data_IF_730485057585
#
_entry.id   IF_730485057585
#
_cell.length_a   1.000
_cell.length_b   1.000
_cell.length_c   1.000
_cell.angle_alpha   90.00
_cell.angle_beta   90.00
_cell.angle_gamma   90.00
#
_symmetry.space_group_name_H-M   'P 1'
#
loop_
_entity.id
_entity.type
_entity.pdbx_description
1 polymer ?
#
# COMPACT_ATOMS: atom_id res chain seq x y z
N UNK A 1 -55.99 15.26 -17.88
CA UNK A 1 -54.89 15.70 -18.68
C UNK A 1 -53.67 16.06 -17.36
N UNK A 2 -53.69 17.07 -16.87
CA UNK A 2 -53.32 17.91 -15.43
C UNK A 2 -52.57 16.64 -14.50
N UNK A 3 -53.73 16.15 -13.90
CA UNK A 3 -53.25 15.20 -13.16
C UNK A 3 -52.43 13.73 -13.64
N UNK A 4 -52.50 13.44 -15.15
CA UNK A 4 -51.17 12.79 -15.50
C UNK A 4 -49.80 13.34 -15.34
N UNK A 5 -50.11 14.47 -15.88
CA UNK A 5 -48.37 15.84 -15.62
C UNK A 5 -48.02 16.02 -14.24
N UNK A 6 -48.85 15.87 -13.31
CA UNK A 6 -48.07 15.82 -11.91
C UNK A 6 -47.82 14.62 -11.43
N UNK A 7 -48.57 13.69 -11.71
CA UNK A 7 -47.43 12.30 -11.51
C UNK A 7 -46.46 11.99 -12.27
N UNK A 8 -46.30 12.40 -13.51
CA UNK A 8 -44.94 12.28 -14.17
C UNK A 8 -43.99 13.10 -13.70
N UNK A 9 -44.54 14.60 -12.98
CA UNK A 9 -43.09 15.51 -12.58
C UNK A 9 -43.07 14.54 -11.06
N UNK A 10 -44.00 14.05 -10.02
CA UNK A 10 -43.40 13.32 -9.08
C UNK A 10 -42.58 12.32 -9.20
N UNK A 11 -42.80 11.72 -10.10
CA UNK A 11 -42.14 10.62 -10.52
C UNK A 11 -40.71 10.73 -11.05
N UNK A 12 -40.45 12.17 -11.69
CA UNK A 12 -39.08 12.30 -12.02
C UNK A 12 -37.76 13.27 -11.29
N UNK A 13 -38.52 13.74 -10.17
CA UNK A 13 -38.05 14.00 -8.89
C UNK A 13 -37.92 12.84 -7.50
N UNK A 14 -37.82 11.68 -7.91
CA UNK A 14 -37.31 10.47 -7.15
C UNK A 14 -36.05 10.10 -7.37
N UNK A 15 -35.71 10.18 -8.61
CA UNK A 15 -34.25 10.04 -9.28
C UNK A 15 -33.28 10.18 -8.12
N UNK A 16 -33.18 9.48 -6.71
CA UNK A 16 -32.35 9.98 -6.04
C UNK A 16 -31.18 9.17 -6.67
N UNK A 17 -30.16 10.05 -7.21
CA UNK A 17 -28.83 9.54 -7.69
C UNK A 17 -28.09 9.22 -6.53
N UNK A 18 -28.09 7.96 -6.14
CA UNK A 18 -26.96 7.30 -5.09
C UNK A 18 -25.95 7.87 -5.23
N UNK A 19 -25.77 8.45 -4.93
CA UNK A 19 -23.95 9.49 -5.05
C UNK A 19 -23.76 8.70 -3.42
N UNK A 20 -23.18 7.37 -4.35
CA UNK A 20 -21.66 6.55 -3.16
C UNK A 20 -20.87 7.87 -2.87
N UNK A 21 -20.50 7.80 -1.22
CA UNK A 21 -19.72 8.52 -1.42
C UNK A 21 -18.19 7.96 -1.53
N UNK A 22 -17.45 8.80 -1.92
CA UNK A 22 -16.16 8.63 -2.62
C UNK A 22 -14.63 7.90 -1.05
N UNK A 23 -14.26 6.71 -1.62
CA UNK A 23 -13.78 6.14 -0.40
C UNK A 23 -11.82 6.46 -0.03
N UNK A 24 -11.72 6.70 1.16
CA UNK A 24 -10.73 6.96 1.72
C UNK A 24 -10.06 6.07 2.49
N UNK A 25 -8.78 5.85 1.83
CA UNK A 25 -8.22 4.78 3.30
C UNK A 25 -7.07 5.60 3.57
N UNK A 26 -6.96 5.28 4.60
CA UNK A 26 -5.25 5.88 5.40
C UNK A 26 -4.56 4.99 5.76
N UNK A 27 -3.10 5.11 5.46
CA UNK A 27 -2.22 4.12 5.88
C UNK A 27 -1.08 4.59 6.36
N UNK A 28 -0.91 4.26 8.26
CA UNK A 28 0.44 4.79 8.77
C UNK A 28 1.90 3.27 9.04
N UNK A 29 2.34 4.12 8.26
CA UNK A 29 3.81 3.42 8.06
C UNK A 29 4.59 3.86 9.48
N UNK A 30 5.62 2.86 9.71
CA UNK A 30 6.51 2.77 10.47
C UNK A 30 5.92 2.56 12.26
N UNK A 31 5.40 1.71 12.29
CA UNK A 31 4.49 1.08 13.14
C UNK A 31 5.43 0.49 14.27
N UNK A 32 5.86 0.55 15.25
CA UNK A 32 6.93 -0.38 16.27
C UNK A 32 7.87 0.53 17.38
N UNK A 33 8.04 1.76 16.76
CA UNK A 33 9.36 2.55 17.45
C UNK A 33 8.50 3.51 18.34
N UNK A 34 7.48 3.91 18.55
CA UNK A 34 7.12 4.76 19.10
C UNK A 34 4.86 4.79 19.62
N UNK A 35 5.11 3.79 20.63
CA UNK A 35 3.86 3.30 21.20
C UNK A 35 3.16 3.95 21.58
N UNK A 36 3.25 5.22 22.31
CA UNK A 36 2.68 6.30 22.97
C UNK A 36 1.41 7.28 21.50
N UNK A 37 1.86 7.48 20.60
CA UNK A 37 1.47 7.92 19.22
C UNK A 37 0.73 6.97 18.55
N UNK A 38 1.04 5.72 18.18
CA UNK A 38 0.58 4.48 17.71
C UNK A 38 -0.50 4.86 18.40
N UNK A 39 -0.32 3.88 19.61
CA UNK A 39 -1.64 3.58 20.36
C UNK A 39 -2.36 5.07 20.15
N UNK A 40 -2.39 5.91 19.86
CA UNK A 40 -3.52 7.05 19.93
C UNK A 40 -3.42 7.19 18.60
N UNK A 41 -3.16 6.93 17.71
CA UNK A 41 -3.67 6.68 16.22
C UNK A 41 -4.55 5.26 16.02
N UNK A 42 -4.54 4.26 16.07
CA UNK A 42 -4.67 3.24 16.36
C UNK A 42 -6.49 3.64 17.16
N UNK A 43 -6.60 4.12 18.26
CA UNK A 43 -7.96 4.32 18.66
C UNK A 43 -8.38 5.41 18.36
N UNK A 44 -7.93 6.39 16.99
CA UNK A 44 -8.76 7.40 16.30
C UNK A 44 -9.97 6.13 15.57
N UNK A 45 -9.80 5.54 15.09
CA UNK A 45 -11.06 4.82 13.97
C UNK A 45 -10.18 2.95 13.93
N UNK A 46 -11.17 2.38 13.37
CA UNK A 46 -10.70 0.72 13.20
C UNK A 46 -10.48 0.78 11.35
N UNK A 47 -10.75 1.89 10.84
CA UNK A 47 -10.82 2.14 9.65
C UNK A 47 -9.39 2.40 9.16
N UNK A 48 -8.48 2.48 9.82
CA UNK A 48 -7.19 3.02 9.68
C UNK A 48 -6.41 1.74 9.56
N UNK A 49 -5.44 1.98 8.30
CA UNK A 49 -4.77 0.85 8.53
C UNK A 49 -3.13 0.94 8.78
N UNK A 50 -2.82 0.27 9.68
CA UNK A 50 -1.54 0.00 10.50
C UNK A 50 -0.43 -0.90 9.90
N UNK A 51 0.82 0.16 9.66
CA UNK A 51 1.99 -0.81 8.69
C UNK A 51 3.19 -1.18 9.54
N UNK A 52 3.41 -2.22 10.02
CA UNK A 52 4.79 -2.58 11.29
C UNK A 52 5.66 -2.99 10.53
N UNK A 53 6.73 -2.30 11.09
CA UNK A 53 7.92 -2.55 11.07
C UNK A 53 8.18 -3.94 11.64
N UNK A 54 8.83 -5.16 10.92
CA UNK A 54 8.75 -6.37 11.48
C UNK A 54 9.56 -6.20 12.95
N UNK A 55 11.07 -5.99 12.44
CA UNK A 55 12.33 -5.69 13.55
C UNK A 55 11.81 -4.60 14.60
N UNK A 56 10.96 -3.90 14.42
CA UNK A 56 10.93 -3.20 15.79
C UNK A 56 10.49 -3.99 17.09
N UNK A 57 10.77 -2.81 17.73
CA UNK A 57 10.82 -3.45 19.41
C UNK A 57 9.71 -3.83 19.87
N UNK A 58 8.25 -3.26 19.31
CA UNK A 58 6.83 -3.52 20.00
C UNK A 58 6.57 -3.87 18.89
N UNK A 59 6.69 -4.53 17.59
CA UNK A 59 5.90 -4.71 16.37
C UNK A 59 4.96 -5.86 16.56
N UNK A 60 5.14 -7.12 17.29
CA UNK A 60 4.05 -7.58 18.02
C UNK A 60 3.28 -7.45 18.77
N UNK A 61 3.23 -6.69 19.41
CA UNK A 61 2.37 -5.90 20.69
C UNK A 61 1.46 -4.71 19.67
N UNK A 62 1.78 -4.17 18.58
CA UNK A 62 1.00 -3.05 18.33
C UNK A 62 0.37 -4.01 17.29
N UNK A 63 0.63 -5.06 16.48
CA UNK A 63 -0.26 -5.32 15.67
C UNK A 63 -1.30 -6.13 16.50
N UNK A 64 -1.36 -7.12 17.36
CA UNK A 64 -2.23 -7.25 18.67
C UNK A 64 -3.34 -6.39 18.85
N UNK A 65 -2.90 -4.95 19.51
CA UNK A 65 -3.71 -3.66 19.62
C UNK A 65 -4.48 -3.33 18.54
N UNK A 66 -4.01 -3.23 17.12
CA UNK A 66 -4.43 -2.74 16.31
C UNK A 66 -5.44 -3.73 15.63
N UNK A 67 -5.19 -5.45 15.43
CA UNK A 67 -5.97 -5.90 15.23
C UNK A 67 -7.36 -6.30 16.65
N UNK A 68 -7.02 -6.25 17.71
CA UNK A 68 -8.14 -6.10 18.56
C UNK A 68 -8.89 -5.17 18.72
N UNK A 69 -8.40 -3.86 18.34
CA UNK A 69 -9.27 -2.45 17.57
C UNK A 69 -10.01 -2.51 16.41
N UNK A 70 -10.00 -3.55 15.90
CA UNK A 70 -10.36 -3.86 14.17
C UNK A 70 -9.76 -2.69 13.46
N UNK A 71 -8.68 -2.95 13.23
CA UNK A 71 -7.63 -1.77 12.51
C UNK A 71 -6.79 -3.32 11.46
N UNK A 72 -6.88 -2.89 10.05
CA UNK A 72 -6.53 -3.45 8.88
C UNK A 72 -5.04 -3.54 9.72
N UNK A 73 -3.93 -4.57 9.77
CA UNK A 73 -2.59 -4.21 10.01
C UNK A 73 -1.73 -5.19 8.38
N UNK A 74 -0.86 -4.06 8.28
CA UNK A 74 0.09 -4.66 7.00
C UNK A 74 1.28 -4.69 7.91
N UNK A 75 2.64 -5.26 6.76
CA UNK A 75 3.94 -5.05 7.05
C UNK A 75 4.37 -4.41 6.53
N UNK A 76 5.04 -3.75 7.12
CA UNK A 76 5.87 -2.22 6.49
C UNK A 76 7.20 -2.71 5.93
N UNK A 77 7.78 -3.66 5.18
CA UNK A 77 8.50 -4.13 4.97
C UNK A 77 10.01 -3.53 4.32
N UNK A 78 11.08 -3.56 4.91
CA UNK A 78 11.81 -3.28 4.71
C UNK A 78 12.81 -3.38 3.50
N UNK A 79 13.09 -2.36 2.15
CA UNK A 79 13.74 -2.55 1.13
C UNK A 79 14.78 -1.53 0.79
N UNK A 80 15.40 -1.88 0.09
CA UNK A 80 16.52 -0.61 -0.13
C UNK A 80 16.38 0.72 -0.99
N UNK A 81 16.61 1.62 -0.50
CA UNK A 81 16.98 2.85 -1.38
C UNK A 81 17.89 3.09 -1.84
N UNK A 82 17.81 3.97 -2.92
CA UNK A 82 19.00 4.55 -3.43
C UNK A 82 20.14 5.22 -2.74
N UNK A 83 19.33 5.89 -1.70
CA UNK A 83 20.43 6.79 -1.35
C UNK A 83 21.01 5.80 0.08
N UNK A 84 21.45 6.53 0.75
CA UNK A 84 22.51 6.40 2.03
C UNK A 84 21.83 6.57 3.18
N UNK A 85 20.75 6.35 3.84
CA UNK A 85 20.18 6.58 4.57
C UNK A 85 20.28 5.35 5.79
N UNK A 86 20.27 5.58 7.27
CA UNK A 86 20.28 4.07 7.68
C UNK A 86 19.21 3.37 7.33
N UNK A 87 19.60 1.74 7.45
CA UNK A 87 18.57 0.82 7.37
C UNK A 87 18.36 0.14 8.35
N UNK A 88 17.10 -0.31 8.52
CA UNK A 88 16.20 -1.07 8.70
C UNK A 88 16.91 -2.77 8.79
N UNK A 89 17.23 -3.73 9.86
CA UNK A 89 17.43 -4.89 9.79
C UNK A 89 16.63 -6.23 9.18
N UNK A 90 16.90 -6.75 8.50
CA UNK A 90 16.62 -7.35 7.10
C UNK A 90 16.24 -6.69 5.94
N UNK A 91 16.56 -5.65 5.68
CA UNK A 91 16.32 -4.49 4.53
C UNK A 91 16.83 -5.78 3.34
N UNK A 92 15.91 -5.83 2.57
CA UNK A 92 15.62 -6.71 0.93
C UNK A 92 16.40 -5.65 -0.07
N UNK A 93 17.73 -6.13 -0.49
CA UNK A 93 18.08 -5.54 -1.64
C UNK A 93 18.04 -6.43 -3.04
N UNK A 94 18.18 -6.24 -4.01
CA UNK A 94 17.73 -7.00 -5.56
C UNK A 94 18.56 -7.89 -5.91
N UNK A 95 19.79 -7.93 -5.41
CA UNK A 95 20.61 -8.86 -5.53
C UNK A 95 21.16 -10.17 -4.55
N UNK A 96 19.56 -9.84 -3.78
CA UNK A 96 19.59 -10.90 -2.60
C UNK A 96 18.96 -12.22 -3.33
N UNK A 97 19.56 -13.71 -3.30
CA UNK A 97 18.98 -15.10 -3.87
C UNK A 97 17.66 -14.93 -3.48
N UNK A 98 17.25 -15.52 -3.79
CA UNK A 98 14.95 -15.82 -3.65
C UNK A 98 14.82 -16.34 -2.22
N UNK A 99 16.34 -17.41 -1.95
CA UNK A 99 15.68 -18.46 -0.54
C UNK A 99 15.91 -17.18 1.09
N UNK A 100 17.34 -15.92 0.57
CA UNK A 100 16.95 -15.25 1.49
C UNK A 100 16.41 -14.11 1.40
N UNK A 101 15.59 -13.84 0.19
CA UNK A 101 14.01 -13.06 0.19
C UNK A 101 12.81 -13.74 0.62
N UNK A 102 12.92 -14.97 0.95
CA UNK A 102 11.78 -16.22 0.68
C UNK A 102 11.83 -15.90 2.93
N UNK A 103 13.27 -16.16 2.84
CA UNK A 103 13.60 -16.10 4.50
C UNK A 103 12.80 -14.99 5.21
N UNK A 104 13.26 -14.06 4.46
CA UNK A 104 12.93 -12.34 5.02
C UNK A 104 11.63 -11.94 5.32
N UNK A 105 10.78 -12.11 4.14
CA UNK A 105 9.28 -12.59 3.57
C UNK A 105 8.83 -13.30 4.97
N UNK A 106 8.97 -14.82 4.97
CA UNK A 106 8.33 -15.12 6.27
C UNK A 106 8.50 -15.15 7.75
N UNK A 107 9.95 -14.78 8.59
CA UNK A 107 10.40 -14.10 9.41
C UNK A 107 9.66 -12.80 9.88
N UNK A 108 8.88 -12.01 8.88
CA UNK A 108 8.39 -10.84 8.55
C UNK A 108 6.58 -11.18 9.16
N UNK A 109 6.63 -12.15 7.92
CA UNK A 109 5.44 -12.64 8.20
C UNK A 109 4.96 -13.34 9.61
N UNK A 110 5.88 -13.69 10.65
CA UNK A 110 5.69 -14.34 11.41
C UNK A 110 5.87 -13.43 13.30
N UNK A 111 6.72 -12.39 12.79
CA UNK A 111 7.33 -11.03 13.53
C UNK A 111 5.61 -10.12 13.98
N UNK A 112 4.60 -10.06 12.44
CA UNK A 112 3.67 -9.08 12.48
C UNK A 112 2.47 -9.85 12.51
N UNK A 113 1.79 -10.58 13.51
CA UNK A 113 0.34 -11.25 13.05
C UNK A 113 -0.54 -10.51 12.36
N UNK A 114 -1.33 -11.10 11.94
CA UNK A 114 -3.05 -10.76 11.49
C UNK A 114 -2.27 -9.66 10.41
N UNK A 115 -0.95 -9.76 9.87
CA UNK A 115 -1.05 -9.22 8.64
C UNK A 115 -1.66 -9.50 7.14
N UNK A 116 -2.45 -8.70 6.41
CA UNK A 116 -3.51 -9.28 5.40
C UNK A 116 -2.59 -8.45 4.27
N UNK A 117 -1.29 -7.81 4.12
CA UNK A 117 -0.20 -7.31 3.01
C UNK A 117 0.73 -6.74 3.90
N UNK A 118 1.49 -6.03 2.52
CA UNK A 118 3.21 -5.93 2.61
C UNK A 118 3.00 -4.34 1.96
N UNK A 119 3.80 -3.06 2.36
CA UNK A 119 4.34 -2.19 1.79
C UNK A 119 5.62 -1.81 1.73
N UNK A 120 6.32 -1.30 0.95
CA UNK A 120 7.31 -1.23 0.89
C UNK A 120 7.93 -0.02 2.22
N UNK A 121 8.93 0.42 3.57
CA UNK A 121 9.43 0.99 3.88
C UNK A 121 10.52 1.35 2.85
N UNK A 122 10.88 2.65 2.81
CA UNK A 122 12.22 3.33 1.77
C UNK A 122 11.64 2.32 0.16
N UNK A 123 12.61 1.42 0.02
CA UNK A 123 12.67 1.04 -1.28
C UNK A 123 12.62 1.18 -2.70
N UNK A 124 13.01 2.67 -2.99
CA UNK A 124 13.18 2.96 -4.43
C UNK A 124 14.00 2.44 -5.19
N UNK A 125 15.60 2.14 -4.59
CA UNK A 125 15.91 1.00 -5.51
C UNK A 125 14.93 -0.47 -5.55
N UNK A 126 15.11 -1.25 -4.67
CA UNK A 126 14.40 -2.67 -4.62
C UNK A 126 12.87 -2.45 -5.86
N UNK A 127 11.78 -1.85 -5.06
CA UNK A 127 11.41 -1.55 -5.86
C UNK A 127 11.34 -0.78 -7.38
N UNK A 128 12.16 -0.54 -8.11
CA UNK A 128 12.50 -0.62 -9.14
C UNK A 128 13.01 -1.81 -10.00
N UNK A 129 13.66 -2.64 -8.93
CA UNK A 129 14.03 -4.18 -9.75
C UNK A 129 13.39 -5.04 -10.26
N UNK A 130 13.27 -5.25 -11.05
CA UNK A 130 12.34 -6.56 -11.67
C UNK A 130 12.28 -7.58 -10.99
N UNK A 131 13.49 -8.30 -11.10
CA UNK A 131 14.16 -9.12 -10.36
C UNK A 131 14.18 -9.36 -8.74
N UNK A 132 14.38 -8.32 -8.37
CA UNK A 132 14.37 -7.68 -7.28
C UNK A 132 12.53 -8.03 -6.70
N UNK A 133 11.40 -7.69 -7.52
CA UNK A 133 10.32 -7.52 -7.03
C UNK A 133 9.71 -8.67 -7.25
N UNK A 134 10.66 -9.86 -8.22
CA UNK A 134 9.77 -10.40 -8.92
C UNK A 134 9.78 -12.12 -7.31
N UNK A 135 10.98 -11.88 -6.86
CA UNK A 135 11.53 -12.62 -5.66
C UNK A 135 10.82 -12.38 -4.34
N UNK A 136 10.16 -11.14 -4.42
CA UNK A 136 9.65 -10.41 -3.29
C UNK A 136 7.57 -11.34 -3.26
N UNK A 137 7.32 -11.18 -4.88
CA UNK A 137 6.27 -11.19 -4.85
C UNK A 137 6.08 -12.77 -5.03
N UNK A 138 6.88 -13.85 -5.36
CA UNK A 138 7.08 -14.98 -5.27
C UNK A 138 7.06 -15.58 -3.56
N UNK A 139 7.90 -14.62 -2.78
CA UNK A 139 7.51 -15.28 -1.46
C UNK A 139 6.11 -14.81 -0.79
N UNK A 140 5.67 -13.85 -1.10
CA UNK A 140 4.14 -13.53 -0.95
C UNK A 140 3.32 -14.54 -1.30
N UNK A 141 3.49 -15.11 -2.60
CA UNK A 141 2.69 -16.07 -3.28
C UNK A 141 2.26 -17.27 -2.25
N UNK A 142 2.82 -17.42 -1.22
CA UNK A 142 2.92 -18.50 -0.29
C UNK A 142 2.04 -17.82 1.09
N UNK A 143 1.58 -16.51 1.17
CA UNK A 143 1.05 -16.23 2.35
C UNK A 143 -0.10 -15.50 1.88
N UNK A 144 -0.61 -15.10 1.07
CA UNK A 144 -2.21 -14.93 1.04
C UNK A 144 -2.32 -13.50 0.83
N UNK A 145 -0.99 -12.50 0.84
CA UNK A 145 -1.25 -10.99 0.97
C UNK A 145 -1.41 -10.43 -0.09
N UNK A 146 -1.55 -8.89 0.06
CA UNK A 146 -1.53 -7.90 -0.93
C UNK A 146 -0.36 -6.96 -1.01
N UNK A 147 0.03 -6.84 -2.03
CA UNK A 147 1.02 -5.66 -2.27
C UNK A 147 0.76 -4.08 -1.73
N UNK A 148 1.00 -3.06 -1.10
CA UNK A 148 0.54 -1.79 -1.52
C UNK A 148 2.01 -1.31 -1.92
N UNK A 149 2.10 -0.95 -2.99
CA UNK A 149 3.31 0.26 -3.75
C UNK A 149 3.60 1.64 -2.83
N UNK A 150 4.37 1.90 -2.25
CA UNK A 150 4.59 3.39 -1.29
C UNK A 150 5.13 4.23 -2.73
N UNK A 151 5.18 3.66 -3.27
CA UNK A 151 5.39 4.89 -4.74
C UNK A 151 6.84 6.01 -4.34
N UNK A 152 7.82 5.09 -4.23
CA UNK A 152 9.18 6.00 -2.78
C UNK A 152 9.95 6.35 -4.75
N UNK A 153 9.26 5.96 -5.79
CA UNK A 153 10.22 5.83 -7.09
C UNK A 153 9.16 6.38 -8.26
N UNK A 154 9.59 7.27 -8.70
CA UNK A 154 8.39 7.10 -10.30
C UNK A 154 8.39 5.94 -11.10
N UNK A 155 9.24 4.74 -11.04
CA UNK A 155 8.67 3.77 -12.11
C UNK A 155 9.24 2.35 -11.63
N UNK A 156 8.03 1.79 -10.72
CA UNK A 156 8.00 0.96 -10.06
C UNK A 156 7.98 -0.31 -11.13
N UNK A 157 8.99 -1.57 -10.32
CA UNK A 157 8.28 -3.07 -11.61
C UNK A 157 7.51 -3.50 -10.49
N UNK A 158 6.87 -2.80 -9.35
CA UNK A 158 5.81 -3.78 -8.13
C UNK A 158 4.72 -4.80 -8.84
N UNK A 159 3.70 -4.16 -10.55
CA UNK A 159 2.72 -4.63 -11.24
C UNK A 159 3.12 -5.06 -11.85
N UNK A 160 4.20 -5.51 -12.69
CA UNK A 160 4.76 -6.37 -13.75
C UNK A 160 4.99 -7.95 -12.96
N UNK A 161 5.74 -7.81 -11.85
CA UNK A 161 6.32 -9.03 -11.37
C UNK A 161 5.41 -9.33 -10.40
N UNK A 162 4.47 -8.41 -9.82
CA UNK A 162 3.32 -8.95 -8.88
C UNK A 162 1.86 -9.82 -9.45
N UNK A 163 1.89 -9.26 -11.23
CA UNK A 163 1.18 -9.88 -12.04
C UNK A 163 1.62 -11.36 -12.63
N UNK A 164 2.85 -12.18 -12.12
CA UNK A 164 3.37 -13.07 -12.63
C UNK A 164 3.27 -14.32 -11.51
N UNK A 165 2.68 -13.54 -10.41
CA UNK A 165 2.32 -14.56 -9.03
C UNK A 165 0.99 -14.09 -8.25
N UNK A 166 -0.08 -13.35 -9.55
CA UNK A 166 -1.49 -13.66 -8.93
C UNK A 166 -1.04 -12.51 -8.21
N UNK A 167 -0.15 -11.86 -7.56
CA UNK A 167 -0.55 -10.67 -6.11
C UNK A 167 -1.71 -9.42 -6.50
N UNK A 168 -2.56 -9.52 -6.07
CA UNK A 168 -3.36 -8.32 -5.98
C UNK A 168 -2.80 -6.90 -5.48
N UNK A 169 -2.55 -5.80 -6.17
CA UNK A 169 -1.83 -4.44 -5.99
C UNK A 169 -2.38 -3.23 -5.85
N UNK A 170 -2.11 -2.55 -4.76
CA UNK A 170 -2.78 -1.19 -4.79
C UNK A 170 -1.65 -0.21 -4.54
N UNK A 171 -1.60 0.63 -4.86
CA UNK A 171 -0.96 2.21 -5.39
C UNK A 171 -1.51 3.56 -4.36
N UNK A 172 -0.23 4.24 -3.33
CA UNK A 172 -0.52 5.30 -3.07
C UNK A 172 -0.74 5.68 -3.86
N UNK A 173 -1.63 7.27 -3.61
CA UNK A 173 -2.29 8.17 -3.93
C UNK A 173 -1.51 9.24 -3.91
N UNK A 174 -1.51 9.71 -2.03
CA UNK A 174 -1.26 10.85 -1.69
C UNK A 174 0.09 10.46 -0.51
N UNK A 175 0.63 11.52 -0.14
CA UNK A 175 1.86 10.96 0.98
C UNK A 175 1.62 12.71 1.58
N UNK A 176 0.92 12.55 3.06
CA UNK A 176 0.70 13.25 3.92
C UNK A 176 1.76 14.29 4.65
N UNK A 177 2.62 13.30 5.00
CA UNK A 177 3.83 13.69 6.07
C UNK A 177 4.97 13.82 5.41
N UNK A 178 5.28 14.15 4.42
CA UNK A 178 6.70 14.01 3.76
C UNK A 178 6.79 15.33 3.98
N UNK A 179 6.36 16.36 4.49
CA UNK A 179 7.12 17.72 5.26
C UNK A 179 6.47 17.69 7.00
N UNK A 180 6.63 17.40 8.15
CA UNK A 180 6.51 17.59 9.45
C UNK A 180 5.77 18.78 9.71
N UNK A 181 4.94 19.34 8.90
CA UNK A 181 4.07 20.45 8.95
C UNK A 181 2.78 20.51 8.88
N UNK A 182 2.30 21.03 10.75
CA UNK A 182 0.54 20.52 10.15
C UNK A 182 -0.40 20.77 9.22
N UNK A 183 0.35 22.33 9.06
CA UNK A 183 -0.50 22.81 7.09
C UNK A 183 -0.24 22.04 6.55
N UNK A 184 0.56 21.71 6.31
CA UNK A 184 1.66 20.77 4.64
C UNK A 184 0.39 19.69 4.77
N UNK A 185 0.72 19.20 6.30
CA UNK A 185 -0.45 18.06 6.16
C UNK A 185 -1.61 17.95 5.77
N UNK A 186 -2.27 18.97 6.94
CA UNK A 186 -3.59 18.80 6.45
C UNK A 186 -3.90 19.44 5.07
N UNK A 187 -2.83 20.39 4.31
CA UNK A 187 -3.44 20.48 2.98
C UNK A 187 -3.16 18.66 2.06
N UNK A 188 -2.20 18.44 2.38
CA UNK A 188 -1.95 16.48 1.50
C UNK A 188 -3.52 16.16 2.00
N UNK A 189 -4.24 15.77 2.97
CA UNK A 189 -5.52 15.68 3.23
C UNK A 189 -6.34 15.76 2.28
N UNK A 190 -6.20 17.06 2.53
CA UNK A 190 -7.56 17.57 1.71
C UNK A 190 -7.46 17.33 -0.19
N UNK A 191 -5.89 17.19 -0.31
CA UNK A 191 -5.37 16.60 -1.33
C UNK A 191 -6.26 15.01 -1.65
N UNK A 192 -6.16 14.31 -0.69
CA UNK A 192 -6.21 12.98 -0.99
C UNK A 192 -7.98 12.72 -0.98
N UNK A 193 -8.68 13.95 -0.44
CA UNK A 193 -10.04 14.14 -0.47
C UNK A 193 -10.37 14.44 -2.04
N UNK A 194 -9.57 14.76 -2.26
CA UNK A 194 -9.81 15.13 -3.68
C UNK A 194 -9.74 14.23 -5.01
N UNK A 195 -8.48 13.81 -4.36
CA UNK A 195 -8.37 12.40 -5.65
C UNK A 195 -9.24 11.48 -5.20
N UNK A 196 -9.76 11.33 -3.72
CA UNK A 196 -11.06 10.54 -3.98
C UNK A 196 -12.31 10.89 -4.67
N UNK A 197 -12.37 12.07 -4.47
CA UNK A 197 -13.86 12.07 -5.14
C UNK A 197 -13.52 12.67 -7.24
N UNK A 198 -12.40 12.60 -7.19
CA UNK A 198 -12.17 12.48 -8.59
C UNK A 198 -12.18 10.88 -9.63
N UNK A 199 -11.56 10.25 -8.41
CA UNK A 199 -11.12 8.18 -9.16
C UNK A 199 -12.24 7.63 -8.17
N UNK A 200 -13.29 8.35 -7.45
CA UNK A 200 -14.03 7.11 -6.52
C UNK A 200 -13.30 6.86 -5.50
N UNK A 201 -12.11 6.48 -5.36
CA UNK A 201 -11.14 6.09 -4.12
C UNK A 201 -10.13 6.56 -3.95
N UNK A 202 -9.48 6.76 -2.84
CA UNK A 202 -8.10 7.10 -2.76
C UNK A 202 -7.19 6.53 -1.56
N UNK A 203 -5.55 6.25 -2.05
CA UNK A 203 -5.19 5.71 -0.80
C UNK A 203 -3.79 6.77 -0.36
N UNK A 204 -3.75 6.91 0.91
CA UNK A 204 -3.19 8.19 1.20
C UNK A 204 -2.11 7.45 2.47
N UNK A 205 -1.01 7.77 2.64
CA UNK A 205 0.05 7.24 3.41
C UNK A 205 0.67 8.30 4.16
N UNK A 206 0.91 8.04 5.79
CA UNK A 206 1.48 8.93 6.69
C UNK A 206 1.67 8.25 7.62
N UNK A 207 2.96 9.12 8.71
CA UNK A 207 3.90 8.65 9.71
C UNK A 207 3.09 8.43 11.03
N UNK A 208 4.08 8.10 12.08
CA UNK A 208 2.84 8.12 13.27
C UNK A 208 3.94 9.35 13.95
N UNK A 209 3.69 10.51 13.66
CA UNK A 209 4.51 11.93 13.76
C UNK A 209 3.20 12.73 14.75
N UNK A 210 3.81 13.30 15.17
CA UNK A 210 2.58 13.86 16.55
C UNK A 210 2.26 15.05 15.54
N UNK A 211 2.31 15.52 14.50
CA UNK A 211 1.91 16.56 13.77
C UNK A 211 0.67 15.73 13.04
N UNK A 212 1.04 14.56 12.52
CA UNK A 212 0.25 13.97 11.80
C UNK A 212 -0.79 13.35 12.59
N UNK A 213 -0.81 13.03 13.91
CA UNK A 213 -1.71 12.36 14.71
C UNK A 213 -2.56 13.81 15.06
N UNK A 214 -2.42 15.26 15.32
CA UNK A 214 -2.96 15.93 15.45
C UNK A 214 -3.55 16.29 14.41
N UNK A 215 -3.14 16.39 13.05
CA UNK A 215 -3.94 16.56 11.91
C UNK A 215 -5.46 15.59 11.45
N UNK A 216 -4.48 14.35 12.05
CA UNK A 216 -5.87 13.39 11.87
C UNK A 216 -6.94 13.11 12.38
N UNK A 217 -6.74 13.66 13.97
CA UNK A 217 -7.61 14.19 15.04
C UNK A 217 -8.82 15.04 14.53
N UNK A 218 -8.43 16.12 14.56
CA UNK A 218 -9.22 17.23 13.50
C UNK A 218 -10.05 16.99 12.08
N UNK A 219 -8.95 16.47 11.09
CA UNK A 219 -9.95 15.64 10.08
C UNK A 219 -10.58 14.75 9.81
N UNK A 220 -10.58 13.40 10.51
CA UNK A 220 -11.55 12.49 10.70
C UNK A 220 -12.66 13.17 11.43
N UNK A 221 -12.47 13.87 12.50
CA UNK A 221 -13.75 14.94 13.30
C UNK A 221 -14.33 15.04 12.31
N UNK A 222 -14.28 15.52 11.50
CA UNK A 222 -15.04 17.09 10.48
C UNK A 222 -14.70 16.03 9.33
N UNK A 223 -14.61 14.68 9.06
CA UNK A 223 -14.38 14.29 7.14
C UNK A 223 -15.93 14.45 6.54
N UNK A 224 -15.89 15.05 5.31
CA UNK A 224 -17.20 15.40 4.41
C UNK A 224 -18.29 14.03 4.28
N UNK A 225 -19.58 14.25 4.10
CA UNK A 225 -20.19 13.50 4.49
C UNK A 225 -20.31 12.84 2.87
N UNK A 226 -19.61 13.06 1.92
CA UNK A 226 -19.44 12.78 0.44
C UNK A 226 -18.26 11.98 0.89
N UNK A 227 -17.06 11.81 1.46
CA UNK A 227 -16.34 11.04 2.11
C UNK A 227 -16.46 9.99 3.19
N UNK A 228 -16.42 8.79 2.50
CA UNK A 228 -16.29 7.21 3.01
C UNK A 228 -14.76 6.90 3.74
N UNK A 229 -14.41 7.22 5.05
CA UNK A 229 -13.31 6.63 5.85
C UNK A 229 -13.44 4.74 5.89
N UNK A 230 -12.27 4.21 4.55
CA UNK A 230 -12.59 2.42 4.07
C UNK A 230 -11.14 2.24 4.99
N UNK A 231 -11.34 0.82 5.40
CA UNK A 231 -10.25 -0.43 5.65
C UNK A 231 -9.40 -0.32 3.85
N UNK A 232 -8.23 -0.65 3.94
CA UNK A 232 -7.66 -0.72 2.55
C UNK A 232 -8.19 -1.71 1.96
N UNK A 233 -8.06 -2.59 2.63
CA UNK A 233 -8.56 -4.66 2.63
C UNK A 233 -9.75 -4.35 1.48
N UNK A 234 -10.59 -3.55 2.08
CA UNK A 234 -11.77 -3.16 1.03
C UNK A 234 -11.51 -2.40 -0.45
N UNK A 235 -10.19 -1.86 -0.39
CA UNK A 235 -10.14 -1.59 -2.19
C UNK A 235 -9.32 -3.00 -2.95
N UNK A 236 -8.99 -3.66 -2.30
CA UNK A 236 -7.61 -4.63 -2.62
C UNK A 236 -9.09 -5.66 -3.53
N UNK A 237 -9.43 -5.64 -4.98
CA UNK A 237 -9.95 -6.23 -5.97
C UNK A 237 -9.69 -7.62 -5.99
N UNK A 238 -9.62 -8.90 -5.64
CA UNK A 238 -9.11 -10.34 -5.82
C UNK A 238 -9.11 -10.23 -6.96
N UNK A 239 -7.80 -10.72 -7.74
CA UNK A 239 -7.56 -10.88 -9.27
C UNK A 239 -8.64 -11.97 -9.82
N UNK A 240 -9.41 -11.72 -10.65
CA UNK A 240 -10.73 -12.54 -10.98
C UNK A 240 -9.82 -13.80 -11.83
N UNK A 241 -10.64 -15.05 -11.74
CA UNK A 241 -10.10 -16.20 -12.75
C UNK A 241 -9.68 -15.16 -14.10
N UNK A 242 -10.82 -14.83 -14.47
CA UNK A 242 -10.98 -13.88 -15.80
C UNK A 242 -9.81 -13.20 -16.28
N UNK A 243 -8.88 -12.71 -15.50
CA UNK A 243 -8.02 -11.66 -15.75
C UNK A 243 -6.89 -12.35 -15.87
N UNK A 244 -6.33 -13.81 -15.82
CA UNK A 244 -5.03 -14.09 -15.95
C UNK A 244 -4.68 -13.96 -17.29
N UNK A 245 -2.81 -13.04 -17.18
CA UNK A 245 -2.77 -13.00 -18.72
C UNK A 245 -2.15 -14.36 -19.13
N UNK A 246 -2.65 -14.90 -20.21
CA UNK A 246 -2.28 -16.49 -20.61
C UNK A 246 -0.40 -16.11 -20.61
N UNK A 247 0.20 -16.66 -19.74
CA UNK A 247 1.64 -16.79 -20.00
C UNK A 247 2.15 -17.42 -21.46
N UNK A 248 2.36 -16.59 -22.00
CA UNK A 248 2.31 -17.18 -23.58
C UNK A 248 3.75 -17.17 -23.75
N UNK A 249 4.27 -17.92 -24.60
CA UNK A 249 5.52 -18.95 -25.24
C UNK A 249 6.02 -17.34 -25.12
N UNK A 250 5.70 -16.94 -25.66
CA UNK A 250 6.17 -15.31 -26.65
C UNK A 250 6.91 -14.96 -25.18
N UNK A 251 6.48 -14.88 -24.16
CA UNK A 251 6.29 -13.61 -22.56
C UNK A 251 7.44 -14.59 -22.52
N UNK A 252 7.82 -16.28 -21.92
CA UNK A 252 8.45 -17.02 -21.05
C UNK A 252 9.74 -16.29 -22.29
N UNK A 253 9.96 -16.46 -23.48
CA UNK A 253 11.15 -16.26 -24.46
C UNK A 253 11.29 -15.26 -24.39
N UNK A 254 11.08 -13.95 -24.34
CA UNK A 254 11.23 -12.80 -24.20
C UNK A 254 11.90 -12.43 -22.89
N UNK A 255 11.29 -12.86 -21.93
CA UNK A 255 11.71 -12.79 -20.61
C UNK A 255 12.98 -13.33 -20.82
N UNK A 256 13.31 -14.73 -21.14
CA UNK A 256 14.38 -15.42 -21.05
C UNK A 256 15.48 -14.59 -22.11
N UNK A 257 15.00 -13.92 -23.02
CA UNK A 257 16.15 -13.08 -23.57
C UNK A 257 16.87 -12.06 -23.04
N UNK A 258 16.19 -11.39 -22.25
CA UNK A 258 16.14 -10.27 -21.76
C UNK A 258 17.50 -10.59 -20.56
N UNK A 259 16.90 -11.39 -19.88
CA UNK A 259 18.04 -12.17 -18.80
C UNK A 259 19.25 -12.54 -19.24
N UNK A 260 19.20 -12.80 -20.76
CA UNK A 260 20.36 -13.13 -21.00
C UNK A 260 21.56 -11.94 -21.86
N UNK A 261 20.74 -11.14 -21.88
CA UNK A 261 21.34 -9.74 -22.68
C UNK A 261 22.09 -9.08 -21.25
N UNK A 262 20.83 -9.19 -20.18
CA UNK A 262 21.57 -8.68 -19.17
C UNK A 262 23.05 -9.58 -18.40
N UNK A 263 22.46 -10.32 -18.28
CA UNK A 263 24.09 -11.15 -18.23
C UNK A 263 25.30 -10.91 -18.74
N UNK A 264 24.78 -10.36 -20.51
CA UNK A 264 26.02 -10.72 -21.23
C UNK A 264 26.40 -9.10 -21.24
N UNK A 265 25.72 -8.29 -20.61
CA UNK A 265 26.20 -6.65 -20.40
C UNK A 265 26.85 -6.60 -18.71
N UNK A 266 26.54 -7.67 -18.22
CA UNK A 266 27.03 -7.28 -16.69
C UNK A 266 28.46 -7.96 -17.42
N UNK A 267 28.86 -9.14 -17.84
CA UNK A 267 30.08 -9.84 -17.72
C UNK A 267 31.00 -9.40 -18.73
N UNK A 268 30.80 -8.24 -19.57
CA UNK A 268 31.19 -7.48 -20.12
C UNK A 268 31.73 -5.97 -19.67
N UNK A 269 30.84 -5.39 -19.20
CA UNK A 269 31.39 -4.59 -18.25
C UNK A 269 32.14 -4.98 -16.98
N UNK A 270 32.62 -5.85 -16.21
CA UNK A 270 33.33 -6.45 -15.80
C UNK A 270 34.92 -6.45 -15.97
N UNK A 271 35.26 -6.79 -17.46
CA UNK A 271 36.29 -6.66 -18.30
C UNK A 271 37.22 -5.96 -18.57
N UNK A 272 36.33 -4.38 -18.66
CA UNK A 272 36.88 -3.16 -18.71
C UNK A 272 37.16 -2.47 -17.56
#
# INVERSE_FOLDING_TARGET
VVRLLISMAIGLLLQTSNVWAAELAIVIDDFGYRQHNEEQIIKLSPNITVAVLPNSPNAHHIANIAHEHGNDVMIHLPMAPFGKQPLEKDTLYPYMEEEEVDRIVTNAVALVPYAIGVNNHMGSLMTSSQIGMENVMKALSYHSMFFLDSKTVGKTAVRDAASIYDIPVVERDVFLDDMQNEAVISQQFDLAIRVARKNGSAIAIGHPHPQTLNVLKRKLANLPSDIELIKISQLVTPLTTESKPKVTLKYILEHCINQLEDAWNFNNNLNK
#
